data_IF_100662629754
#
_entry.id   IF_100662629754
#
_cell.length_a   1.000
_cell.length_b   1.000
_cell.length_c   1.000
_cell.angle_alpha   90.00
_cell.angle_beta   90.00
_cell.angle_gamma   90.00
#
_symmetry.space_group_name_H-M   'P 1'
#
loop_
_entity.id
_entity.type
_entity.pdbx_description
1 polymer ?
#
# COMPACT_ATOMS: atom_id res chain seq x y z
N UNK A 1 -0.11 70.45 15.49
CA UNK A 1 -1.55 70.02 16.19
C UNK A 1 -1.37 68.80 14.81
N UNK A 2 -1.81 68.65 14.00
CA UNK A 2 -1.98 68.06 12.17
C UNK A 2 -0.96 67.19 12.61
N UNK A 3 -0.42 66.56 12.59
CA UNK A 3 1.03 65.40 12.18
C UNK A 3 0.87 65.05 13.30
N UNK A 4 0.48 64.83 14.36
CA UNK A 4 -0.08 63.96 15.67
C UNK A 4 -1.04 62.94 15.73
N UNK A 5 -1.82 64.14 14.87
CA UNK A 5 -3.58 62.90 14.68
C UNK A 5 -3.31 62.19 13.26
N UNK A 6 -2.86 62.44 12.02
CA UNK A 6 -2.19 61.68 11.45
C UNK A 6 -1.36 60.35 11.24
N UNK A 7 -0.39 60.67 12.47
CA UNK A 7 -0.14 59.35 13.46
C UNK A 7 -0.64 58.24 13.82
N UNK A 8 -1.77 59.29 14.88
CA UNK A 8 -2.79 57.93 15.31
C UNK A 8 -3.42 57.23 14.55
N UNK A 9 -3.95 57.67 13.83
CA UNK A 9 -4.89 57.27 12.44
C UNK A 9 -4.16 56.46 11.95
N UNK A 10 -2.98 56.41 11.04
CA UNK A 10 -1.90 55.35 10.66
C UNK A 10 -1.91 54.42 11.49
N UNK A 11 -1.33 54.56 13.31
CA UNK A 11 -1.35 53.61 13.95
C UNK A 11 -2.84 52.67 14.48
N UNK A 12 -3.35 53.62 14.27
CA UNK A 12 -5.04 52.69 14.34
C UNK A 12 -5.47 51.92 13.06
N UNK A 13 -5.15 52.25 12.06
CA UNK A 13 -5.90 52.09 11.05
C UNK A 13 -4.31 50.40 10.67
N UNK A 14 -2.88 50.79 11.00
CA UNK A 14 -2.41 49.71 10.88
C UNK A 14 -2.76 48.45 11.98
N UNK A 15 -3.21 49.04 12.79
CA UNK A 15 -3.30 48.08 14.18
C UNK A 15 -4.65 46.92 13.56
N UNK A 16 -5.80 48.18 13.09
CA UNK A 16 -6.96 47.24 12.40
C UNK A 16 -6.71 46.30 11.53
N UNK A 17 -6.01 46.01 10.61
CA UNK A 17 -5.41 45.87 9.33
C UNK A 17 -4.66 44.88 9.91
N UNK A 18 -3.62 44.67 10.49
CA UNK A 18 -2.91 43.50 11.71
C UNK A 18 -3.69 42.33 12.06
N UNK A 19 -4.68 42.97 12.90
CA UNK A 19 -5.73 42.03 13.68
C UNK A 19 -6.68 41.33 12.34
N UNK A 20 -6.94 42.00 11.21
CA UNK A 20 -7.53 41.51 10.40
C UNK A 20 -7.05 40.04 9.67
N UNK A 21 -5.86 40.70 9.58
CA UNK A 21 -4.88 39.66 8.64
C UNK A 21 -4.50 38.24 10.00
N UNK A 22 -3.90 38.77 11.08
CA UNK A 22 -4.22 37.63 12.58
C UNK A 22 -5.60 36.54 12.35
N UNK A 23 -6.48 37.38 12.04
CA UNK A 23 -7.55 36.48 11.97
C UNK A 23 -8.09 35.48 10.39
N UNK A 24 -7.06 36.23 9.35
CA UNK A 24 -7.75 35.52 8.09
C UNK A 24 -6.04 34.90 8.13
N UNK A 25 -5.11 34.79 8.67
CA UNK A 25 -3.77 33.94 8.27
C UNK A 25 -3.82 32.77 9.43
N UNK A 26 -4.76 32.76 10.33
CA UNK A 26 -4.92 31.32 10.86
C UNK A 26 -6.47 30.45 10.15
N UNK A 27 -6.00 29.28 9.63
CA UNK A 27 -6.98 28.26 9.70
C UNK A 27 -8.33 28.32 10.31
N UNK A 28 -9.46 28.91 9.54
CA UNK A 28 -10.83 28.87 10.44
C UNK A 28 -11.70 28.07 11.02
N UNK A 29 -11.08 27.16 10.64
CA UNK A 29 -10.87 25.98 11.26
C UNK A 29 -10.66 25.36 12.95
N UNK A 30 -10.74 25.02 13.56
CA UNK A 30 -10.36 24.34 15.39
C UNK A 30 -8.94 23.75 14.92
N UNK A 31 -8.47 24.02 16.01
CA UNK A 31 -7.16 23.54 16.08
C UNK A 31 -7.12 21.79 15.26
N UNK A 32 -6.28 21.09 14.69
CA UNK A 32 -6.38 19.74 14.65
C UNK A 32 -5.84 19.13 15.68
N UNK A 33 -6.02 18.01 16.31
CA UNK A 33 -5.80 17.14 17.34
C UNK A 33 -4.88 16.88 17.16
N UNK A 34 -3.89 15.98 18.11
CA UNK A 34 -3.14 15.19 17.89
C UNK A 34 -3.02 14.33 17.17
N UNK A 35 -2.59 13.91 15.98
CA UNK A 35 -3.01 12.76 15.09
C UNK A 35 -3.82 13.45 14.34
N UNK A 36 -4.27 14.15 14.21
CA UNK A 36 -5.07 15.09 12.74
C UNK A 36 -4.26 16.23 11.81
N UNK A 37 -4.54 16.44 10.56
CA UNK A 37 -3.99 17.54 9.87
C UNK A 37 -5.27 17.99 9.29
N UNK A 38 -5.26 19.55 9.13
CA UNK A 38 -6.47 20.20 8.69
C UNK A 38 -5.52 20.39 7.58
N UNK A 39 -6.78 20.46 6.38
CA UNK A 39 -6.79 20.95 4.85
C UNK A 39 -7.38 22.78 5.87
N UNK A 40 -6.55 23.30 4.20
CA UNK A 40 -7.19 24.88 4.00
C UNK A 40 -8.86 24.98 4.62
N UNK A 41 -9.73 24.00 3.48
CA UNK A 41 -10.82 23.96 3.89
C UNK A 41 -11.65 23.95 4.82
N UNK A 42 -10.72 23.52 6.17
CA UNK A 42 -11.08 23.18 7.49
C UNK A 42 -11.53 21.63 7.82
N UNK A 43 -11.57 20.76 6.72
CA UNK A 43 -11.66 19.08 6.94
C UNK A 43 -10.32 18.67 7.47
N UNK A 44 -10.64 17.55 8.33
CA UNK A 44 -9.77 17.21 9.09
C UNK A 44 -9.49 16.04 8.85
N UNK A 45 -8.33 15.18 8.17
CA UNK A 45 -7.36 14.12 8.00
C UNK A 45 -7.27 13.23 9.11
N UNK A 46 -7.51 12.38 9.56
CA UNK A 46 -7.08 11.57 10.34
C UNK A 46 -6.07 10.62 10.48
N UNK A 47 -4.63 11.27 10.61
CA UNK A 47 -3.86 10.62 10.18
C UNK A 47 -3.30 8.95 10.76
N UNK A 48 -4.03 8.63 12.03
CA UNK A 48 -3.78 7.01 12.79
C UNK A 48 -4.40 6.52 11.71
N UNK A 49 -5.99 6.72 11.10
CA UNK A 49 -6.31 6.05 10.39
C UNK A 49 -5.67 6.13 8.70
N UNK A 50 -5.02 6.17 8.42
CA UNK A 50 -4.59 6.89 7.44
C UNK A 50 -3.40 5.71 7.44
N UNK A 51 -2.47 5.94 8.37
CA UNK A 51 -1.19 4.99 8.37
C UNK A 51 -1.94 3.43 8.86
N UNK A 52 -3.04 3.39 9.42
CA UNK A 52 -3.62 1.66 9.53
C UNK A 52 -3.87 1.43 7.75
N UNK A 53 -4.88 2.38 7.09
CA UNK A 53 -4.96 1.90 5.93
C UNK A 53 -3.32 1.68 5.18
N UNK A 54 -2.93 2.15 5.31
CA UNK A 54 -1.07 2.35 4.52
C UNK A 54 -0.75 0.69 4.94
N UNK A 55 -0.45 0.74 6.22
CA UNK A 55 0.00 -0.35 6.39
C UNK A 55 -0.97 -1.68 5.96
N UNK A 56 -2.36 -2.06 6.34
CA UNK A 56 -3.09 -2.95 5.89
C UNK A 56 -2.63 -3.51 4.52
N UNK A 57 -2.35 -1.86 3.60
CA UNK A 57 -2.57 -2.32 1.85
C UNK A 57 -0.90 -2.80 1.64
N UNK A 58 0.12 -2.50 2.43
CA UNK A 58 1.55 -2.89 2.58
C UNK A 58 1.41 -4.60 3.10
N UNK A 59 0.98 -4.88 3.99
CA UNK A 59 0.71 -6.54 4.12
C UNK A 59 0.11 -6.78 3.24
N UNK A 60 -0.87 -6.47 2.64
CA UNK A 60 -2.00 -6.63 1.70
C UNK A 60 -0.83 -7.53 0.48
N UNK A 61 -0.06 -6.24 0.35
CA UNK A 61 0.95 -6.32 -0.99
C UNK A 61 2.45 -7.17 -1.06
N UNK A 62 2.58 -7.44 0.50
CA UNK A 62 3.49 -8.33 0.65
C UNK A 62 2.69 -9.91 0.59
N UNK A 63 1.83 -10.17 0.84
CA UNK A 63 1.16 -11.77 0.90
C UNK A 63 0.94 -11.46 -0.43
N UNK A 64 0.49 -11.00 -1.73
CA UNK A 64 0.32 -11.13 -2.84
C UNK A 64 1.45 -11.16 -3.19
N UNK A 65 2.74 -10.34 -3.25
CA UNK A 65 4.12 -11.00 -4.12
C UNK A 65 4.97 -12.31 -3.33
N UNK A 66 4.31 -13.07 -1.84
CA UNK A 66 4.70 -14.25 -1.96
C UNK A 66 4.26 -15.50 -2.60
N UNK A 67 2.95 -15.43 -3.08
CA UNK A 67 2.40 -16.07 -3.53
C UNK A 67 2.81 -15.98 -5.27
N UNK A 68 2.77 -14.47 -6.07
CA UNK A 68 3.78 -14.31 -7.24
C UNK A 68 4.96 -14.96 -7.38
N UNK A 69 5.37 -15.16 -6.73
CA UNK A 69 7.02 -15.56 -6.09
C UNK A 69 6.90 -17.10 -6.67
N UNK A 70 6.26 -17.42 -5.75
CA UNK A 70 6.25 -18.93 -5.34
C UNK A 70 5.21 -19.52 -6.91
N UNK A 71 4.40 -18.78 -7.52
CA UNK A 71 4.03 -19.17 -8.94
C UNK A 71 5.15 -19.32 -9.82
N UNK A 72 5.81 -17.96 -9.50
CA UNK A 72 7.42 -18.20 -10.38
C UNK A 72 8.05 -18.96 -10.25
N UNK A 73 8.40 -19.15 -9.31
CA UNK A 73 9.05 -20.62 -8.95
C UNK A 73 8.94 -21.65 -9.63
N UNK A 74 7.79 -22.28 -10.22
CA UNK A 74 7.33 -22.90 -10.86
C UNK A 74 7.75 -23.13 -12.37
N UNK A 75 7.61 -22.19 -13.16
CA UNK A 75 8.87 -21.78 -14.18
C UNK A 75 9.88 -22.01 -14.27
N UNK A 76 10.48 -21.85 -13.28
CA UNK A 76 11.99 -22.30 -12.80
C UNK A 76 12.26 -24.15 -12.82
N UNK A 77 11.61 -24.41 -12.19
CA UNK A 77 11.28 -25.90 -12.08
C UNK A 77 10.83 -26.79 -12.92
N UNK A 78 10.14 -25.92 -13.86
CA UNK A 78 9.80 -26.30 -15.16
C UNK A 78 11.03 -26.19 -16.63
N UNK A 79 11.80 -25.88 -15.94
CA UNK A 79 13.38 -25.95 -17.12
C UNK A 79 14.20 -27.57 -16.29
N UNK A 80 13.95 -27.47 -15.53
CA UNK A 80 14.44 -28.61 -14.48
C UNK A 80 13.76 -29.92 -15.58
N UNK A 81 12.61 -29.82 -16.52
CA UNK A 81 11.84 -30.99 -17.03
C UNK A 81 12.93 -32.01 -17.64
N UNK A 82 13.04 -32.90 -17.48
CA UNK A 82 13.95 -33.93 -18.72
C UNK A 82 15.35 -33.70 -18.09
N UNK A 83 15.69 -33.66 -16.90
CA UNK A 83 17.16 -33.63 -16.84
C UNK A 83 17.46 -33.61 -15.43
N UNK A 84 18.45 -34.46 -14.96
CA UNK A 84 19.27 -34.59 -13.85
C UNK A 84 20.24 -33.84 -13.23
N UNK A 85 20.44 -33.51 -12.11
CA UNK A 85 21.81 -33.44 -11.76
C UNK A 85 23.11 -34.02 -11.72
N UNK A 86 24.06 -33.52 -12.87
CA UNK A 86 25.24 -33.98 -12.93
C UNK A 86 26.54 -33.82 -11.71
N UNK A 87 26.48 -32.75 -11.97
CA UNK A 87 27.12 -31.86 -11.11
C UNK A 87 26.43 -30.25 -10.16
N UNK A 88 27.51 -30.20 -9.69
CA UNK A 88 27.12 -28.46 -9.13
C UNK A 88 26.66 -27.37 -9.63
N UNK A 89 26.96 -27.43 -10.94
CA UNK A 89 26.66 -26.56 -11.95
C UNK A 89 26.19 -26.77 -13.26
N UNK A 90 25.83 -28.40 -13.32
CA UNK A 90 25.84 -28.97 -14.87
C UNK A 90 24.57 -29.42 -14.43
N UNK A 91 23.57 -29.64 -15.69
CA UNK A 91 22.28 -31.09 -15.79
C UNK A 91 22.61 -31.46 -16.90
N UNK A 92 22.06 -32.93 -16.99
CA UNK A 92 22.55 -33.79 -17.94
C UNK A 92 21.13 -34.09 -18.18
N UNK A 93 20.67 -34.75 -19.47
CA UNK A 93 19.49 -34.80 -19.96
C UNK A 93 19.02 -36.55 -19.51
N UNK A 94 18.13 -36.31 -19.01
CA UNK A 94 17.13 -37.67 -18.59
C UNK A 94 15.68 -37.81 -18.92
N UNK A 95 15.19 -38.46 -19.71
CA UNK A 95 13.77 -38.44 -20.25
C UNK A 95 13.29 -39.34 -19.11
N UNK A 96 11.28 -38.85 -19.10
CA UNK A 96 10.70 -39.45 -18.48
C UNK A 96 11.20 -39.98 -16.84
N UNK A 97 11.46 -39.13 -16.35
CA UNK A 97 12.11 -39.07 -15.09
C UNK A 97 11.13 -38.29 -14.01
N UNK A 98 10.38 -37.57 -14.34
CA UNK A 98 9.60 -36.01 -14.11
C UNK A 98 8.71 -36.22 -12.83
N UNK A 99 8.62 -37.66 -12.40
CA UNK A 99 7.20 -37.91 -11.53
C UNK A 99 7.60 -37.14 -10.11
N UNK A 100 8.60 -36.94 -9.62
CA UNK A 100 9.01 -36.24 -8.30
C UNK A 100 8.46 -34.63 -8.63
N UNK A 101 9.04 -34.04 -9.62
CA UNK A 101 8.99 -32.92 -9.85
C UNK A 101 8.00 -32.23 -10.13
N UNK A 102 6.73 -33.34 -10.46
CA UNK A 102 5.44 -33.04 -11.28
C UNK A 102 4.82 -32.74 -9.45
N UNK A 103 5.44 -34.10 -8.92
CA UNK A 103 4.61 -33.98 -7.23
C UNK A 103 4.99 -33.03 -6.52
N UNK A 104 6.24 -32.05 -6.87
CA UNK A 104 6.50 -31.16 -5.74
C UNK A 104 5.72 -29.79 -6.39
N UNK A 105 5.77 -29.47 -7.88
CA UNK A 105 5.11 -28.36 -8.38
C UNK A 105 3.20 -28.89 -7.64
N UNK A 106 2.96 -30.00 -7.78
CA UNK A 106 1.53 -29.83 -7.17
C UNK A 106 1.38 -29.75 -5.97
N UNK A 107 2.06 -30.10 -4.93
CA UNK A 107 2.32 -29.80 -3.16
C UNK A 107 2.24 -28.20 -2.86
N UNK A 108 3.32 -27.47 -3.92
CA UNK A 108 3.06 -25.89 -4.44
C UNK A 108 2.13 -25.46 -4.52
N UNK A 109 1.42 -25.88 -5.78
CA UNK A 109 -0.05 -25.58 -6.67
C UNK A 109 -1.17 -25.42 -5.05
N UNK A 110 -0.97 -26.71 -3.89
CA UNK A 110 -1.63 -27.13 -3.16
C UNK A 110 -1.93 -25.55 -1.87
N UNK A 111 -0.46 -25.46 -1.73
CA UNK A 111 -0.20 -24.84 -1.06
C UNK A 111 -0.51 -23.10 -1.30
N UNK A 112 -0.69 -22.49 -2.76
CA UNK A 112 -0.73 -21.72 -3.02
C UNK A 112 -2.43 -21.31 -2.93
N UNK A 113 -3.11 -22.75 -3.32
CA UNK A 113 -4.86 -22.64 -3.65
C UNK A 113 -4.91 -22.62 -1.92
N UNK A 114 -4.18 -22.57 -0.80
CA UNK A 114 -4.51 -22.60 0.46
C UNK A 114 -4.17 -21.11 1.00
N UNK A 115 -3.56 -20.94 0.67
CA UNK A 115 -3.41 -19.33 1.01
C UNK A 115 -4.07 -18.21 -0.03
N UNK A 116 -4.43 -18.65 -1.32
CA UNK A 116 -4.99 -17.62 -2.14
C UNK A 116 -6.13 -16.72 -0.99
N UNK A 117 -7.28 -17.90 -0.68
CA UNK A 117 -8.25 -17.78 0.33
C UNK A 117 -7.90 -16.63 1.37
N UNK A 118 -7.24 -16.58 2.27
CA UNK A 118 -6.10 -15.99 3.17
C UNK A 118 -6.35 -14.29 2.42
N UNK A 119 -5.77 -14.22 1.22
CA UNK A 119 -5.67 -13.06 0.60
C UNK A 119 -7.52 -12.10 0.52
N UNK A 120 -8.23 -12.88 0.08
CA UNK A 120 -9.87 -12.54 -0.13
C UNK A 120 -9.85 -11.84 1.14
N UNK A 121 -9.45 -11.90 2.49
CA UNK A 121 -10.35 -11.49 3.59
C UNK A 121 -9.37 -10.04 3.28
N UNK A 122 -8.15 -9.81 3.21
CA UNK A 122 -7.44 -8.67 2.61
C UNK A 122 -7.75 -7.84 1.82
N UNK A 123 -8.81 -8.38 0.33
CA UNK A 123 -9.21 -8.07 -0.46
C UNK A 123 -11.04 -7.39 -0.43
N UNK A 124 -11.47 -8.10 0.44
CA UNK A 124 -12.66 -7.35 0.51
C UNK A 124 -12.71 -5.58 1.04
N UNK A 125 -11.65 -5.15 1.05
CA UNK A 125 -11.54 -3.79 0.71
C UNK A 125 -12.12 -3.11 -0.02
N UNK A 126 -12.45 -3.72 -1.51
CA UNK A 126 -12.43 -2.94 -3.02
C UNK A 126 -12.99 -4.64 -3.62
N UNK A 127 -14.34 -4.26 -4.08
CA UNK A 127 -14.94 -5.27 -4.85
C UNK A 127 -13.96 -5.86 -6.47
N UNK A 128 -12.98 -5.02 -6.73
CA UNK A 128 -11.91 -5.47 -7.98
C UNK A 128 -11.00 -6.25 -7.18
N UNK A 129 -10.20 -5.95 -6.20
CA UNK A 129 -9.18 -6.48 -5.07
C UNK A 129 -9.66 -8.19 -5.49
N UNK A 130 -11.17 -8.29 -4.89
CA UNK A 130 -11.82 -9.51 -4.85
C UNK A 130 -12.03 -9.77 -5.76
N UNK A 131 -12.59 -9.72 -7.22
CA UNK A 131 -13.16 -10.18 -8.19
C UNK A 131 -11.58 -10.81 -8.53
N UNK A 132 -10.30 -10.08 -8.44
CA UNK A 132 -8.74 -10.98 -8.55
C UNK A 132 -8.13 -11.62 -8.08
N UNK A 133 -8.81 -11.83 -6.77
CA UNK A 133 -8.50 -12.92 -6.13
C UNK A 133 -8.97 -14.24 -6.32
N UNK A 134 -10.46 -14.23 -6.52
CA UNK A 134 -11.44 -15.17 -6.96
C UNK A 134 -11.06 -15.71 -8.17
N UNK A 135 -10.86 -14.85 -9.23
CA UNK A 135 -10.62 -15.00 -10.66
C UNK A 135 -9.05 -15.71 -10.33
N UNK A 136 -7.74 -15.73 -9.47
CA UNK A 136 -6.67 -16.64 -9.27
C UNK A 136 -6.60 -18.18 -8.38
N UNK A 137 -8.07 -18.32 -7.54
CA UNK A 137 -8.28 -19.13 -7.14
C UNK A 137 -8.93 -20.43 -7.89
N UNK A 138 -9.94 -20.21 -9.29
CA UNK A 138 -9.90 -21.05 -10.17
C UNK A 138 -9.32 -21.20 -11.54
N UNK A 139 -8.27 -20.89 -11.59
CA UNK A 139 -6.90 -21.40 -12.33
C UNK A 139 -6.21 -22.68 -11.57
#
# INVERSE_FOLDING_TARGET
MKKRETLSEIKMTLFIIINIVMISCGSGGPAPKEGQAAKADGTEIDLVKISKKIKDAVDFAASVKEVHTVVKSIDVLAKGIGTKIKNADELDTVADKNGTLVAAVFSLMLDIKTTLPKLETGAEKTKRMREKVDAAKSE
#
